data_IF_463102882794
#
_entry.id   IF_463102882794
#
_cell.length_a   1.000
_cell.length_b   1.000
_cell.length_c   1.000
_cell.angle_alpha   90.00
_cell.angle_beta   90.00
_cell.angle_gamma   90.00
#
_symmetry.space_group_name_H-M   'P 1'
#
loop_
_entity.id
_entity.type
_entity.pdbx_description
1 polymer ?
#
# COMPACT_ATOMS: atom_id res chain seq x y z
N UNK A 1 -12.26 6.96 13.15
CA UNK A 1 -10.92 7.36 12.81
C UNK A 1 -11.60 7.58 10.81
N UNK A 2 -11.72 9.02 10.29
CA UNK A 2 -12.34 9.31 8.91
C UNK A 2 -10.95 8.80 8.03
N UNK A 3 -10.93 7.89 7.65
CA UNK A 3 -9.98 8.00 5.78
C UNK A 3 -10.54 8.45 4.86
N UNK A 4 -9.12 8.62 4.53
CA UNK A 4 -9.28 9.27 2.80
C UNK A 4 -10.04 8.70 2.11
N UNK A 5 -10.67 8.90 0.76
CA UNK A 5 -11.38 8.42 -0.21
C UNK A 5 -10.67 6.47 -0.80
N UNK A 6 -9.51 6.91 -0.97
CA UNK A 6 -8.34 5.34 -1.55
C UNK A 6 -8.32 4.81 -0.27
N UNK A 7 -8.79 4.42 0.59
CA UNK A 7 -8.32 4.55 1.89
C UNK A 7 -9.59 3.25 2.91
N UNK A 8 -9.24 1.88 2.56
CA UNK A 8 -10.21 1.11 3.70
C UNK A 8 -9.80 0.20 4.42
N UNK A 9 -10.07 0.25 5.87
CA UNK A 9 -9.68 -0.52 6.20
C UNK A 9 -10.77 -1.89 6.66
N UNK A 10 -10.11 -3.19 6.37
CA UNK A 10 -11.26 -4.47 7.13
C UNK A 10 -10.70 -5.30 8.28
N UNK A 11 -11.30 -4.67 9.23
CA UNK A 11 -10.95 -5.46 10.75
C UNK A 11 -10.55 -6.36 11.13
N UNK A 12 -12.12 -7.14 10.58
CA UNK A 12 -11.78 -8.39 10.92
C UNK A 12 -10.65 -9.61 9.62
N UNK A 13 -9.93 -8.83 8.81
CA UNK A 13 -9.05 -9.35 7.86
C UNK A 13 -7.66 -8.72 8.47
N UNK A 14 -7.65 -7.68 9.24
CA UNK A 14 -6.61 -6.91 9.58
C UNK A 14 -6.05 -6.76 8.40
N UNK A 15 -6.57 -5.74 7.65
CA UNK A 15 -5.75 -5.36 6.06
C UNK A 15 -6.69 -3.80 5.61
N UNK A 16 -5.28 -3.21 5.59
CA UNK A 16 -5.67 -1.75 5.02
C UNK A 16 -5.48 -2.01 3.35
N UNK A 17 -6.31 -1.74 2.79
CA UNK A 17 -6.50 -1.28 1.11
C UNK A 17 -5.87 -0.22 1.21
N UNK A 18 -5.62 0.18 0.27
CA UNK A 18 -5.19 1.62 -0.33
C UNK A 18 -4.60 1.64 -2.06
N UNK A 19 -5.73 2.54 -2.44
CA UNK A 19 -5.77 2.47 -4.41
C UNK A 19 -5.72 3.86 -4.04
N UNK A 20 -4.43 4.39 -4.33
CA UNK A 20 -4.21 5.78 -4.95
C UNK A 20 -4.45 6.01 -6.52
N UNK A 21 -5.24 7.24 -6.77
CA UNK A 21 -5.63 7.63 -8.30
C UNK A 21 -5.37 8.95 -9.19
N UNK A 22 -4.74 9.10 -10.04
CA UNK A 22 -4.35 10.33 -10.72
C UNK A 22 -3.11 10.07 -10.29
N UNK A 23 -2.64 11.47 -9.85
CA UNK A 23 -1.35 11.93 -9.27
C UNK A 23 -1.00 11.22 -8.17
N UNK A 24 0.33 10.30 -8.57
CA UNK A 24 1.10 10.28 -7.21
C UNK A 24 2.66 10.89 -6.67
N UNK A 25 2.78 11.39 -5.50
CA UNK A 25 3.59 12.55 -5.41
C UNK A 25 3.95 12.42 -3.89
N UNK A 26 4.97 13.19 -3.66
CA UNK A 26 5.03 13.47 -2.06
C UNK A 26 3.99 13.20 -1.01
N UNK A 27 3.26 14.30 -1.22
CA UNK A 27 2.54 14.50 -0.58
C UNK A 27 1.25 13.34 -0.77
N UNK A 28 1.03 12.70 -1.55
CA UNK A 28 0.21 11.61 -1.19
C UNK A 28 0.89 10.21 -0.46
N UNK A 29 1.81 10.11 -0.80
CA UNK A 29 2.90 9.20 0.07
C UNK A 29 2.48 9.36 1.33
N UNK A 30 2.93 10.80 1.96
CA UNK A 30 2.74 11.93 3.23
C UNK A 30 1.72 11.36 3.80
N UNK A 31 0.52 11.36 3.55
CA UNK A 31 -0.69 11.14 3.92
C UNK A 31 -1.04 10.25 3.97
N UNK A 32 -0.77 8.74 3.29
CA UNK A 32 -0.85 7.69 3.53
C UNK A 32 0.02 6.80 4.41
N UNK A 33 1.25 7.31 5.00
CA UNK A 33 2.51 6.93 6.25
C UNK A 33 1.38 7.82 7.14
N UNK A 34 0.59 8.80 7.45
CA UNK A 34 0.07 9.15 8.42
C UNK A 34 -1.39 8.38 8.61
N UNK A 35 -1.76 8.51 7.58
CA UNK A 35 -2.74 6.64 8.20
C UNK A 35 -2.29 6.16 8.89
N UNK A 36 -1.32 5.39 8.35
CA UNK A 36 -1.06 3.98 9.16
C UNK A 36 -0.59 4.09 10.63
N UNK A 37 0.23 5.22 10.41
CA UNK A 37 0.49 5.86 11.68
C UNK A 37 -0.56 5.81 12.97
N UNK A 38 -1.40 6.22 12.37
CA UNK A 38 -2.53 6.67 13.45
C UNK A 38 -3.13 5.45 13.92
N UNK A 39 -3.72 4.93 12.74
CA UNK A 39 -4.31 3.43 12.84
C UNK A 39 -3.64 2.25 13.68
N UNK A 40 -2.21 2.49 13.49
CA UNK A 40 -1.18 1.50 14.18
C UNK A 40 -1.47 1.77 15.71
N UNK A 41 -1.24 3.19 16.41
CA UNK A 41 -1.69 4.05 17.28
C UNK A 41 -3.14 3.31 17.89
N UNK A 42 -4.05 3.28 17.08
CA UNK A 42 -5.37 3.02 17.53
C UNK A 42 -5.84 1.27 17.18
N UNK A 43 -5.00 0.64 16.70
CA UNK A 43 -5.34 -0.96 17.25
C UNK A 43 -4.48 -1.52 17.67
N UNK A 44 -3.30 -1.15 18.34
CA UNK A 44 -2.41 -1.43 19.13
C UNK A 44 -1.64 -2.79 18.70
N UNK A 45 -1.86 -2.93 17.49
CA UNK A 45 -1.30 -4.47 17.08
C UNK A 45 -1.38 -4.27 15.39
N UNK A 46 -0.49 -5.07 14.68
CA UNK A 46 -0.19 -5.43 13.19
C UNK A 46 -1.40 -5.35 12.59
N UNK A 47 -1.01 -4.97 11.06
CA UNK A 47 -1.91 -5.12 10.28
C UNK A 47 -1.47 -5.22 8.92
N UNK A 48 -1.58 -5.88 7.79
CA UNK A 48 -1.38 -6.40 6.38
C UNK A 48 -1.66 -5.11 5.38
N UNK A 49 -1.26 -4.58 4.78
CA UNK A 49 -1.28 -3.78 3.64
C UNK A 49 -1.56 -3.81 2.09
N UNK A 50 -2.25 -3.65 1.19
CA UNK A 50 -2.51 -3.64 -0.31
C UNK A 50 -2.36 -2.25 -0.77
N UNK A 51 -1.74 -2.05 -1.62
CA UNK A 51 -1.51 -0.85 -2.22
C UNK A 51 -1.49 -1.02 -3.96
N UNK A 52 -2.39 -0.73 -4.43
CA UNK A 52 -3.80 -0.93 -5.46
C UNK A 52 -3.34 0.42 -6.48
N UNK A 53 -1.66 0.26 -7.06
CA UNK A 53 -1.57 1.33 -7.77
C UNK A 53 -1.82 1.43 -9.24
N UNK A 54 -2.83 0.79 -9.54
CA UNK A 54 -3.20 0.71 -11.28
C UNK A 54 -4.37 1.61 -11.07
N UNK A 55 -4.68 2.78 -11.09
CA UNK A 55 -5.92 3.49 -10.95
C UNK A 55 -4.42 4.94 -10.83
N UNK A 56 -3.23 4.95 -10.69
CA UNK A 56 -2.31 6.27 -10.37
C UNK A 56 -1.79 6.34 -12.24
N UNK A 57 -2.35 7.90 -12.52
CA UNK A 57 -2.19 8.00 -14.12
C UNK A 57 -0.65 8.77 -14.79
N UNK A 58 -0.42 9.49 -13.52
CA UNK A 58 1.09 10.24 -13.59
C UNK A 58 1.80 10.13 -12.26
N UNK A 59 2.76 10.39 -12.25
CA UNK A 59 3.89 9.99 -11.00
C UNK A 59 5.15 11.14 -11.07
N UNK A 60 5.28 12.20 -9.78
CA UNK A 60 5.96 12.72 -8.90
C UNK A 60 6.43 12.24 -8.42
N UNK A 61 7.24 11.77 -8.17
CA UNK A 61 8.47 11.07 -7.36
C UNK A 61 9.94 11.14 -7.43
N UNK A 62 10.86 10.92 -6.27
CA UNK A 62 12.51 10.95 -7.06
C UNK A 62 12.93 9.27 -6.04
N UNK A 63 13.83 9.19 -6.40
CA UNK A 63 14.44 8.49 -5.60
C UNK A 63 14.86 8.54 -3.89
N UNK A 64 15.28 9.40 -3.88
CA UNK A 64 15.98 10.35 -2.64
C UNK A 64 14.74 10.00 -1.82
N UNK A 65 13.44 10.71 -1.89
CA UNK A 65 12.18 10.59 -1.35
C UNK A 65 11.95 8.90 -0.95
N UNK A 66 12.00 8.07 -1.69
CA UNK A 66 11.19 6.73 -1.51
C UNK A 66 12.57 6.00 -0.55
N UNK A 67 14.01 6.52 -0.81
CA UNK A 67 14.60 5.81 0.20
C UNK A 67 14.77 6.58 1.40
N UNK A 68 14.13 7.71 1.67
CA UNK A 68 13.92 8.72 2.64
C UNK A 68 12.55 7.77 3.50
N UNK A 69 11.67 7.87 3.30
CA UNK A 69 10.39 6.92 3.57
C UNK A 69 10.75 5.82 3.28
N UNK A 70 11.40 4.74 2.92
CA UNK A 70 11.09 3.05 3.12
C UNK A 70 11.94 3.32 4.07
N UNK A 71 13.43 4.02 4.99
CA UNK A 71 14.25 4.00 5.89
C UNK A 71 13.36 4.66 6.66
N UNK A 72 12.58 5.69 6.88
CA UNK A 72 11.61 5.48 8.09
C UNK A 72 10.92 4.96 8.24
N UNK A 73 10.19 3.92 7.48
CA UNK A 73 9.11 3.12 7.64
C UNK A 73 10.49 1.59 8.29
N UNK A 74 11.33 1.33 7.96
CA UNK A 74 11.77 0.72 8.07
C UNK A 74 12.34 0.56 10.05
N UNK A 75 12.67 1.65 9.92
CA UNK A 75 13.05 1.76 11.73
C UNK A 75 11.69 1.76 12.63
N UNK A 76 10.66 2.62 11.83
CA UNK A 76 9.40 2.41 12.78
C UNK A 76 8.88 0.89 13.12
N UNK A 77 8.99 0.34 11.86
CA UNK A 77 9.04 -1.16 12.18
C UNK A 77 10.20 -2.46 13.13
N UNK A 78 11.34 -1.73 13.66
CA UNK A 78 12.01 -2.78 13.43
C UNK A 78 11.94 -3.67 14.93
N UNK A 79 10.79 -3.36 15.62
CA UNK A 79 10.88 -4.04 16.54
C UNK A 79 9.42 -4.35 17.00
N UNK A 80 8.09 -4.19 15.43
CA UNK A 80 7.24 -4.93 15.53
C UNK A 80 6.88 -6.35 14.85
N UNK A 81 5.83 -6.81 15.35
CA UNK A 81 5.56 -8.07 14.83
C UNK A 81 5.52 -7.77 12.95
N UNK A 82 5.71 -9.49 12.85
CA UNK A 82 5.88 -8.94 11.00
C UNK A 82 4.60 -8.92 10.28
N UNK A 83 4.83 -8.12 9.54
CA UNK A 83 3.17 -7.39 8.58
C UNK A 83 3.87 -7.64 6.93
N UNK A 84 2.81 -8.00 6.32
CA UNK A 84 2.98 -8.56 4.47
C UNK A 84 2.67 -6.49 3.86
N UNK A 85 3.58 -6.19 3.29
CA UNK A 85 2.86 -5.02 2.23
C UNK A 85 2.89 -5.57 0.45
N UNK A 86 1.99 -5.64 0.41
CA UNK A 86 1.44 -6.31 -1.54
C UNK A 86 1.29 -4.83 -1.52
N UNK A 87 1.73 -4.82 -3.20
CA UNK A 87 1.98 -3.45 -3.66
C UNK A 87 2.36 -4.43 -4.89
N UNK A 88 0.67 -3.50 -6.04
CA UNK A 88 0.48 -4.16 -7.22
C UNK A 88 1.16 -3.00 -8.00
N UNK A 89 1.52 -3.11 -8.90
CA UNK A 89 2.13 -1.94 -9.84
C UNK A 89 2.72 -2.44 -11.44
N UNK A 90 1.93 -1.74 -12.32
CA UNK A 90 2.27 -2.09 -13.32
C UNK A 90 2.89 -0.71 -14.28
N UNK A 91 3.07 -0.15 -14.15
CA UNK A 91 3.55 1.14 -14.51
C UNK A 91 5.08 0.78 -14.31
N UNK A 92 6.09 0.83 -15.74
CA UNK A 92 7.37 0.62 -15.26
C UNK A 92 8.36 1.42 -13.69
N UNK A 93 7.73 2.60 -13.93
CA UNK A 93 8.44 3.87 -13.01
C UNK A 93 7.81 3.81 -11.35
N UNK A 94 6.70 2.89 -11.31
CA UNK A 94 6.56 2.94 -10.36
C UNK A 94 6.97 0.96 -9.77
N UNK A 95 7.22 0.04 -10.72
CA UNK A 95 7.38 -1.19 -10.23
C UNK A 95 9.18 -0.73 -9.96
N UNK A 96 9.93 0.38 -10.36
CA UNK A 96 11.02 0.40 -9.76
C UNK A 96 11.47 0.89 -8.51
N UNK A 97 10.07 2.25 -8.19
CA UNK A 97 10.04 2.73 -7.08
C UNK A 97 9.82 1.67 -6.46
N UNK A 98 8.46 0.67 -6.44
CA UNK A 98 8.22 -0.07 -4.86
C UNK A 98 9.36 -1.52 -5.27
N UNK A 99 10.35 -1.35 -5.82
CA UNK A 99 11.11 -2.18 -5.86
C UNK A 99 12.71 -1.91 -5.12
N UNK A 100 12.23 -0.57 -5.01
CA UNK A 100 13.31 0.34 -4.00
C UNK A 100 13.21 0.37 -2.98
N UNK A 101 11.52 0.63 -2.95
CA UNK A 101 11.01 0.14 -1.42
C UNK A 101 11.24 -1.23 -0.39
N UNK A 102 11.15 -2.06 -1.71
CA UNK A 102 11.29 -3.45 -1.15
C UNK A 102 12.92 -3.68 -0.19
N UNK A 103 13.83 -3.56 -0.92
CA UNK A 103 14.98 -3.06 -0.99
C UNK A 103 15.63 -2.61 0.09
N UNK A 104 15.34 -1.25 0.45
CA UNK A 104 15.36 -0.78 1.41
C UNK A 104 14.80 -1.65 2.56
N UNK A 105 13.93 -2.08 2.72
CA UNK A 105 13.15 -2.30 3.55
C UNK A 105 13.61 -3.96 3.87
N UNK A 106 13.99 -4.02 3.38
CA UNK A 106 14.58 -5.73 3.02
C UNK A 106 15.23 -6.14 4.97
N UNK A 107 14.88 -7.36 5.25
CA UNK A 107 15.40 -8.05 6.59
C UNK A 107 14.94 -6.78 7.57
N UNK A 108 13.96 -5.96 7.34
CA UNK A 108 12.87 -5.79 8.85
C UNK A 108 11.55 -6.39 8.80
N UNK A 109 11.03 -6.53 9.90
CA UNK A 109 9.32 -7.21 9.66
C UNK A 109 8.70 -6.73 8.87
N UNK A 110 8.49 -5.64 7.95
CA UNK A 110 7.99 -5.40 6.80
C UNK A 110 8.30 -6.29 5.68
N UNK A 111 7.79 -7.30 5.56
CA UNK A 111 7.66 -8.34 4.06
C UNK A 111 7.15 -7.54 2.88
N UNK A 112 7.83 -6.29 1.60
CA UNK A 112 7.30 -6.18 0.83
C UNK A 112 7.70 -6.70 -0.53
N UNK A 113 6.32 -6.79 -0.78
CA UNK A 113 6.34 -8.18 -1.83
C UNK A 113 5.49 -7.21 -3.11
N UNK A 114 6.44 -6.65 -4.38
CA UNK A 114 6.09 -6.10 -5.65
C UNK A 114 5.00 -7.42 -6.56
N UNK A 115 4.03 -7.08 -7.30
CA UNK A 115 2.73 -8.10 -8.02
C UNK A 115 2.54 -7.16 -9.17
N UNK A 116 2.66 -7.88 -10.16
CA UNK A 116 1.65 -7.52 -11.75
C UNK A 116 0.21 -7.52 -11.08
N UNK A 117 -0.41 -7.39 -11.85
CA UNK A 117 -2.14 -7.57 -12.18
C UNK A 117 -2.25 -8.95 -11.97
N UNK A 118 -1.93 -9.49 -10.89
CA UNK A 118 -2.54 -10.94 -10.45
C UNK A 118 -2.98 -11.01 -8.77
N UNK A 119 -4.71 -10.38 -9.15
CA UNK A 119 -4.92 -10.04 -8.03
C UNK A 119 -5.12 -11.12 -6.92
N UNK A 120 -5.68 -12.57 -7.77
CA UNK A 120 -5.84 -14.42 -7.28
C UNK A 120 -4.24 -14.46 -6.60
N UNK A 121 -3.17 -14.36 -7.26
CA UNK A 121 -1.64 -14.04 -5.96
C UNK A 121 -2.35 -13.29 -5.18
N UNK A 122 -2.31 -12.43 -5.16
CA UNK A 122 -1.83 -11.19 -4.18
C UNK A 122 -2.93 -11.78 -2.59
N UNK A 123 -4.02 -11.87 -3.18
CA UNK A 123 -4.49 -12.49 -2.02
C UNK A 123 -4.07 -13.33 -1.42
N UNK A 124 -3.99 -14.89 -2.18
CA UNK A 124 -3.29 -16.06 -1.68
C UNK A 124 -2.00 -15.63 -0.19
N UNK A 125 -1.20 -14.60 -1.17
CA UNK A 125 0.11 -13.99 -0.11
C UNK A 125 -0.19 -13.28 1.10
N UNK A 126 -1.09 -12.58 1.19
CA UNK A 126 -1.69 -12.19 2.24
C UNK A 126 -2.81 -12.95 2.94
N UNK A 127 -3.61 -14.07 2.72
CA UNK A 127 -4.60 -14.73 3.55
C UNK A 127 -5.78 -13.71 3.24
N UNK A 128 -6.38 -13.51 2.50
CA UNK A 128 -7.43 -12.46 2.49
C UNK A 128 -8.28 -13.15 1.18
N UNK A 129 -9.45 -12.63 1.29
CA UNK A 129 -10.82 -13.22 0.38
C UNK A 129 -10.35 -12.57 -0.77
N UNK A 130 -10.45 -13.00 -1.87
CA UNK A 130 -10.06 -12.00 -3.34
C UNK A 130 -11.10 -10.71 -2.93
N UNK A 131 -11.84 -10.78 -2.98
CA UNK A 131 -12.69 -9.51 -3.21
C UNK A 131 -12.33 -8.46 -2.60
N UNK A 132 -11.69 -8.29 -1.47
CA UNK A 132 -10.98 -7.35 -0.59
C UNK A 132 -9.77 -6.89 -1.57
N UNK A 133 -8.75 -7.60 -2.21
CA UNK A 133 -7.62 -7.17 -3.48
C UNK A 133 -8.37 -7.30 -4.26
N UNK A 134 -9.47 -7.28 -5.38
CA UNK A 134 -9.91 -7.04 -6.47
C UNK A 134 -10.22 -5.75 -7.23
N UNK A 135 -10.58 -6.04 -8.41
CA UNK A 135 -10.16 -4.29 -9.03
C UNK A 135 -11.88 -3.64 -8.47
N UNK A 136 -11.17 -2.42 -8.25
CA UNK A 136 -12.83 -2.11 -7.93
C UNK A 136 -13.20 -1.45 -9.25
N UNK A 137 -14.69 -1.63 -8.98
CA UNK A 137 -15.94 -1.58 -10.20
C UNK A 137 -16.29 -0.02 -9.68
N UNK A 138 -16.17 0.54 -10.72
CA UNK A 138 -16.19 2.07 -10.63
C UNK A 138 -18.13 1.71 -11.08
N UNK A 139 -18.94 1.99 -10.24
CA UNK A 139 -20.12 2.09 -11.06
C UNK A 139 -20.35 2.98 -11.95
N UNK A 140 -20.46 2.97 -13.02
CA UNK A 140 -20.63 4.05 -14.12
C UNK A 140 -22.09 4.27 -13.08
N UNK A 141 -22.09 5.90 -13.30
CA UNK A 141 -23.24 6.52 -13.24
C UNK A 141 -24.12 6.36 -14.51
N UNK A 142 -24.92 5.61 -14.46
CA UNK A 142 -25.82 4.66 -15.82
C UNK A 142 -26.78 6.22 -15.67
N UNK A 143 -27.10 6.70 -15.00
CA UNK A 143 -27.85 8.52 -15.30
C UNK A 143 -27.37 9.19 -16.06
N UNK A 144 -26.17 8.94 -16.27
CA UNK A 144 -25.64 10.21 -17.23
C UNK A 144 -25.15 9.36 -18.55
#
# INVERSE_FOLDING_TARGET
MIFPLEVQFHEAQRLLVWRPRGLLNQEVISDIVAVLNELEVELHGPFNRFSDTSGVDQIDLNYEYIVGVSTYRRLAYAHHSPIKSAILAINPTLIDYANLHRLVTAGSPIEVRVFPDDRLEIAQWLGAPPELVAAERRIRNIAG
#
